data_IF_176151648323
#
_entry.id   IF_176151648323
#
_cell.length_a   1.000
_cell.length_b   1.000
_cell.length_c   1.000
_cell.angle_alpha   90.00
_cell.angle_beta   90.00
_cell.angle_gamma   90.00
#
_symmetry.space_group_name_H-M   'P 1'
#
loop_
_entity.id
_entity.type
_entity.pdbx_description
1 polymer ?
#
# COMPACT_ATOMS: atom_id res chain seq x y z
N UNK A 1 -34.13 7.13 30.07
CA UNK A 1 -34.09 7.75 29.00
C UNK A 1 -32.70 8.62 28.14
N UNK A 2 -32.37 7.98 27.49
CA UNK A 2 -31.12 8.56 26.55
C UNK A 2 -31.76 9.70 25.95
N UNK A 3 -30.96 11.05 26.13
CA UNK A 3 -30.73 12.15 25.59
C UNK A 3 -29.77 12.17 24.39
N UNK A 4 -30.40 11.93 22.65
CA UNK A 4 -29.44 12.47 22.25
C UNK A 4 -29.43 13.72 21.97
N UNK A 5 -27.54 13.97 21.32
CA UNK A 5 -27.19 15.55 21.37
C UNK A 5 -26.93 15.44 20.07
N UNK A 6 -28.18 16.01 18.89
CA UNK A 6 -27.58 16.97 17.81
C UNK A 6 -26.03 17.81 17.93
N UNK A 7 -25.25 17.60 17.17
CA UNK A 7 -24.26 18.52 16.70
C UNK A 7 -24.62 18.47 15.40
N UNK A 8 -25.05 19.78 15.09
CA UNK A 8 -25.22 20.82 14.11
C UNK A 8 -23.80 20.84 13.39
N UNK A 9 -23.20 19.92 12.08
CA UNK A 9 -22.02 20.51 11.35
C UNK A 9 -22.56 21.73 10.44
N UNK A 10 -22.18 22.66 10.73
CA UNK A 10 -22.74 24.19 9.73
C UNK A 10 -21.27 24.14 8.74
N UNK A 11 -21.94 23.58 7.28
CA UNK A 11 -21.11 23.72 6.30
C UNK A 11 -21.26 24.97 5.61
N UNK A 12 -19.60 25.84 5.45
CA UNK A 12 -19.29 27.11 5.12
C UNK A 12 -18.86 26.55 3.42
N UNK A 13 -20.09 26.92 2.99
CA UNK A 13 -19.66 26.84 1.07
C UNK A 13 -18.31 28.07 0.77
N UNK A 14 -17.58 27.69 0.33
CA UNK A 14 -16.46 28.49 -0.34
C UNK A 14 -17.44 28.76 -1.86
N UNK A 15 -18.21 29.96 -2.16
CA UNK A 15 -17.91 30.29 -3.73
C UNK A 15 -17.03 30.37 -4.66
N UNK A 16 -17.38 29.77 -5.43
CA UNK A 16 -16.55 29.97 -6.94
C UNK A 16 -17.08 31.17 -7.31
N UNK A 17 -16.39 32.03 -7.76
CA UNK A 17 -16.68 33.50 -8.98
C UNK A 17 -16.31 33.62 -10.17
N UNK A 18 -16.69 33.01 -10.81
CA UNK A 18 -16.48 33.27 -12.53
C UNK A 18 -16.72 34.18 -12.98
N UNK A 19 -15.87 35.65 -12.89
CA UNK A 19 -15.76 36.58 -13.37
C UNK A 19 -14.19 37.01 -13.55
N UNK A 20 -13.32 36.50 -14.97
CA UNK A 20 -13.64 37.09 -16.15
C UNK A 20 -12.55 38.32 -16.40
N UNK A 21 -11.04 37.95 -17.22
CA UNK A 21 -10.64 39.35 -17.37
C UNK A 21 -10.22 38.46 -19.20
N UNK A 22 -11.43 39.47 -20.02
CA UNK A 22 -10.53 39.30 -21.59
C UNK A 22 -9.52 40.66 -21.15
N UNK A 23 -8.33 39.79 -21.87
CA UNK A 23 -6.95 41.13 -21.90
C UNK A 23 -6.19 40.75 -23.17
N UNK A 24 -7.28 41.28 -24.31
CA UNK A 24 -6.27 41.17 -25.91
C UNK A 24 -5.13 42.68 -25.72
N UNK A 25 -3.97 41.85 -25.89
CA UNK A 25 -2.80 42.72 -26.02
C UNK A 25 -2.18 42.23 -27.68
N UNK A 26 -2.52 42.63 -28.55
CA UNK A 26 -1.68 42.70 -29.70
C UNK A 26 -0.14 43.75 -29.81
N UNK A 27 0.57 43.36 -29.84
CA UNK A 27 2.02 43.39 -29.28
C UNK A 27 3.44 43.17 -30.75
N UNK A 28 3.26 43.76 -31.93
CA UNK A 28 4.03 43.33 -32.96
C UNK A 28 5.24 43.44 -32.71
N UNK A 29 6.29 42.43 -33.05
CA UNK A 29 7.61 42.62 -32.92
C UNK A 29 8.13 41.84 -34.10
N UNK A 30 8.36 42.03 -35.47
CA UNK A 30 8.75 41.21 -35.84
C UNK A 30 10.58 40.92 -35.71
N UNK A 31 10.98 39.97 -35.57
CA UNK A 31 12.25 39.94 -35.34
C UNK A 31 12.50 38.16 -35.64
N UNK A 32 12.53 38.02 -37.20
CA UNK A 32 12.96 36.48 -37.43
C UNK A 32 14.32 36.53 -37.50
N UNK A 33 15.05 36.63 -36.17
CA UNK A 33 16.10 35.72 -36.12
C UNK A 33 15.96 34.26 -36.24
N UNK A 34 16.90 33.51 -37.21
CA UNK A 34 17.53 32.20 -37.26
C UNK A 34 16.93 31.53 -35.72
N UNK A 35 15.74 30.35 -36.17
CA UNK A 35 15.40 29.62 -35.02
C UNK A 35 16.99 28.91 -34.21
N UNK A 36 17.82 29.19 -33.16
CA UNK A 36 18.89 28.72 -33.10
C UNK A 36 18.07 26.97 -33.01
N UNK A 37 18.93 25.77 -33.38
CA UNK A 37 18.11 24.74 -33.15
C UNK A 37 18.40 23.95 -31.46
N UNK A 38 17.42 23.76 -31.12
CA UNK A 38 16.80 23.89 -29.67
C UNK A 38 17.59 21.97 -29.39
N UNK A 39 18.96 22.15 -29.98
CA UNK A 39 19.28 20.70 -29.53
C UNK A 39 19.33 20.53 -28.28
N UNK A 40 18.57 19.75 -27.35
CA UNK A 40 18.64 19.70 -25.98
C UNK A 40 17.55 18.97 -25.73
N UNK A 41 16.99 18.04 -26.25
CA UNK A 41 16.30 17.56 -25.79
C UNK A 41 16.57 16.89 -24.03
N UNK A 42 15.86 16.98 -22.95
CA UNK A 42 16.33 16.43 -21.71
C UNK A 42 17.52 14.95 -21.77
N UNK A 43 18.21 14.92 -21.25
CA UNK A 43 19.24 13.62 -21.52
C UNK A 43 18.34 12.77 -20.57
N UNK A 44 18.21 11.54 -21.61
CA UNK A 44 17.13 10.92 -21.50
C UNK A 44 18.79 9.77 -20.01
N UNK A 45 17.75 10.29 -18.51
CA UNK A 45 18.99 9.67 -17.32
C UNK A 45 18.91 8.09 -17.39
N UNK A 46 20.29 7.64 -16.88
CA UNK A 46 20.58 6.25 -17.03
C UNK A 46 19.03 5.42 -16.97
N UNK A 47 18.76 4.45 -17.64
CA UNK A 47 17.95 3.71 -16.76
C UNK A 47 18.50 2.43 -16.22
N UNK A 48 17.63 1.96 -14.85
CA UNK A 48 18.16 0.98 -14.00
C UNK A 48 17.41 0.17 -13.63
N UNK A 49 17.25 -1.20 -13.60
CA UNK A 49 16.36 -2.27 -13.14
C UNK A 49 16.67 -1.76 -12.02
N UNK A 50 15.51 -2.17 -10.52
CA UNK A 50 16.11 -2.11 -9.66
C UNK A 50 16.19 -4.07 -9.52
N UNK A 51 17.21 -4.40 -8.05
CA UNK A 51 17.57 -5.78 -8.39
C UNK A 51 17.08 -5.93 -6.42
N UNK A 52 17.32 -7.29 -6.41
CA UNK A 52 17.36 -7.66 -4.45
C UNK A 52 19.14 -7.84 -4.32
N UNK A 53 19.43 -7.46 -2.72
CA UNK A 53 20.70 -7.50 -2.71
C UNK A 53 20.38 -7.68 -1.35
N UNK A 54 21.57 -8.57 -1.33
CA UNK A 54 21.24 -9.01 0.32
C UNK A 54 20.43 -10.28 0.91
N UNK A 55 20.85 -11.00 1.99
CA UNK A 55 20.08 -11.52 1.89
C UNK A 55 18.08 -11.26 2.64
N UNK A 56 17.42 -12.09 2.87
CA UNK A 56 15.77 -11.94 2.85
C UNK A 56 15.56 -12.00 4.34
N UNK A 57 15.49 -11.27 4.49
CA UNK A 57 14.64 -10.53 6.27
C UNK A 57 13.39 -11.06 6.59
N UNK A 58 12.97 -11.32 7.51
CA UNK A 58 11.83 -11.71 8.02
C UNK A 58 11.50 -10.57 9.58
N UNK A 59 10.55 -9.50 9.60
CA UNK A 59 9.97 -8.86 10.03
C UNK A 59 9.91 -9.66 11.41
N UNK A 60 9.26 -8.98 12.43
CA UNK A 60 8.68 -9.61 13.27
C UNK A 60 6.80 -9.77 13.26
N UNK A 61 6.47 -10.56 13.64
CA UNK A 61 4.95 -11.25 13.65
C UNK A 61 4.38 -10.25 13.98
N UNK A 62 3.08 -10.03 13.78
CA UNK A 62 2.04 -9.06 14.29
C UNK A 62 1.05 -10.33 14.23
N UNK A 63 0.28 -9.80 15.39
CA UNK A 63 -0.87 -10.35 15.86
C UNK A 63 -0.62 -11.79 16.32
N UNK A 64 -1.21 -12.83 16.72
CA UNK A 64 -0.88 -13.98 17.56
C UNK A 64 -0.17 -14.93 17.15
N UNK A 65 0.93 -15.51 17.99
CA UNK A 65 1.49 -16.83 17.58
C UNK A 65 1.07 -17.76 18.04
N UNK A 66 -0.11 -17.71 18.35
CA UNK A 66 -1.03 -19.15 18.80
C UNK A 66 -1.95 -19.64 18.21
N UNK A 67 -2.81 -17.83 17.26
CA UNK A 67 -3.72 -18.41 16.48
C UNK A 67 -3.43 -18.95 14.59
N UNK A 68 -4.51 -19.95 14.59
CA UNK A 68 -4.61 -20.62 13.37
C UNK A 68 -3.18 -21.77 13.12
N UNK A 69 -3.24 -22.03 11.89
CA UNK A 69 -2.18 -22.79 11.51
C UNK A 69 -1.38 -22.04 10.02
N UNK A 70 0.44 -21.94 9.79
CA UNK A 70 0.82 -21.20 9.13
C UNK A 70 0.34 -21.80 7.23
N UNK A 71 0.45 -21.00 6.86
CA UNK A 71 0.36 -20.43 5.23
C UNK A 71 1.38 -20.76 4.76
N UNK A 72 0.75 -21.08 3.48
CA UNK A 72 1.69 -21.08 1.92
C UNK A 72 2.58 -19.49 2.13
N UNK A 73 3.39 -18.64 2.46
CA UNK A 73 3.97 -17.61 1.64
C UNK A 73 3.42 -17.13 0.84
N UNK A 74 2.80 -15.55 0.00
CA UNK A 74 2.77 -14.87 -0.53
C UNK A 74 4.22 -14.35 -1.17
N UNK A 75 4.95 -15.14 -2.03
CA UNK A 75 6.54 -14.74 -2.57
C UNK A 75 6.37 -13.98 -3.66
N UNK A 76 6.87 -13.16 -3.51
CA UNK A 76 6.83 -12.43 -5.47
C UNK A 76 8.30 -13.09 -5.91
N UNK A 77 8.06 -13.73 -7.61
CA UNK A 77 9.05 -13.90 -8.61
C UNK A 77 10.26 -13.62 -7.94
N UNK A 78 11.61 -13.93 -8.37
CA UNK A 78 12.96 -13.13 -8.46
C UNK A 78 12.87 -11.49 -9.61
N UNK A 79 13.15 -10.94 -8.97
CA UNK A 79 12.98 -9.51 -9.18
C UNK A 79 11.88 -9.04 -9.48
N UNK A 80 10.91 -9.56 -8.99
CA UNK A 80 9.62 -8.58 -8.29
C UNK A 80 9.41 -8.44 -6.93
N UNK A 81 8.88 -6.90 -6.83
CA UNK A 81 8.59 -6.63 -5.41
C UNK A 81 7.01 -6.61 -5.37
N UNK A 82 6.14 -6.95 -3.99
CA UNK A 82 4.62 -6.26 -3.58
C UNK A 82 5.00 -4.85 -3.68
N UNK A 83 4.15 -4.74 -4.70
CA UNK A 83 3.79 -3.19 -5.35
C UNK A 83 2.29 -2.97 -5.22
N UNK A 84 1.70 -3.88 -4.27
CA UNK A 84 0.36 -3.27 -4.35
C UNK A 84 -0.89 -4.34 -3.44
N UNK A 85 -1.21 -4.36 -2.79
CA UNK A 85 -2.18 -5.31 -1.69
C UNK A 85 -3.97 -4.80 -1.56
N UNK A 86 -4.12 -6.03 -1.98
CA UNK A 86 -6.00 -6.12 -1.20
C UNK A 86 -6.13 -7.23 -0.27
N UNK A 87 -7.36 -6.88 0.87
CA UNK A 87 -7.93 -7.45 1.42
C UNK A 87 -8.86 -8.02 1.31
N UNK A 88 -9.57 -9.21 1.73
CA UNK A 88 -10.68 -9.85 1.94
C UNK A 88 -10.98 -9.86 3.35
N UNK A 89 -12.46 -8.62 3.37
CA UNK A 89 -12.71 -8.68 4.92
C UNK A 89 -14.73 -9.08 4.99
N UNK A 90 -14.51 -9.93 6.13
CA UNK A 90 -16.02 -10.47 6.65
C UNK A 90 -16.86 -9.59 6.30
N UNK A 91 -17.97 -9.53 5.25
CA UNK A 91 -19.40 -9.01 5.17
C UNK A 91 -19.95 -8.56 6.22
N UNK A 92 -20.40 -9.78 7.43
CA UNK A 92 -20.82 -9.17 8.55
C UNK A 92 -19.68 -9.13 9.95
N UNK A 93 -20.24 -8.56 10.94
CA UNK A 93 -19.05 -8.56 12.17
C UNK A 93 -19.04 -9.65 13.11
N UNK A 94 -17.99 -9.50 13.59
CA UNK A 94 -17.81 -11.46 14.18
C UNK A 94 -18.14 -11.16 15.42
N UNK A 95 -19.18 -11.44 15.94
CA UNK A 95 -19.73 -11.11 17.53
C UNK A 95 -19.20 -11.58 18.91
N UNK A 96 -17.93 -12.62 18.34
CA UNK A 96 -16.77 -12.90 19.17
C UNK A 96 -15.32 -12.62 19.08
N UNK A 97 -15.38 -11.26 18.56
CA UNK A 97 -14.15 -10.19 17.97
C UNK A 97 -14.56 -9.00 18.07
N UNK A 98 -15.14 -8.36 19.25
CA UNK A 98 -15.41 -6.85 19.43
C UNK A 98 -16.80 -6.73 18.31
N UNK A 99 -17.24 -7.35 17.93
CA UNK A 99 -18.77 -7.05 16.73
C UNK A 99 -17.73 -6.24 15.48
N UNK A 100 -16.82 -6.50 15.23
CA UNK A 100 -16.06 -5.90 13.95
C UNK A 100 -16.04 -6.84 12.30
N UNK A 101 -15.84 -6.27 11.64
CA UNK A 101 -15.31 -7.03 10.34
C UNK A 101 -14.07 -7.06 10.10
N UNK A 102 -13.81 -8.35 9.69
CA UNK A 102 -12.31 -8.88 10.26
C UNK A 102 -11.51 -8.90 8.90
N UNK A 103 -9.96 -8.90 8.36
CA UNK A 103 -9.31 -9.72 7.32
C UNK A 103 -9.32 -11.17 7.60
N UNK A 104 -10.13 -11.84 6.41
CA UNK A 104 -10.20 -12.82 5.86
C UNK A 104 -9.27 -13.64 5.10
N UNK A 105 -8.92 -12.59 4.29
CA UNK A 105 -7.93 -13.05 3.36
C UNK A 105 -7.15 -11.69 2.84
N UNK A 106 -5.99 -12.13 1.93
CA UNK A 106 -4.67 -11.21 1.64
C UNK A 106 -4.48 -11.71 0.31
N UNK A 107 -4.21 -10.28 -0.31
CA UNK A 107 -3.86 -10.07 -2.20
C UNK A 107 -2.65 -9.71 -2.17
N UNK A 108 -1.69 -9.99 -2.40
CA UNK A 108 -0.20 -9.29 -2.81
C UNK A 108 -0.33 -9.09 -4.58
N UNK A 109 0.06 -8.11 -5.20
CA UNK A 109 0.65 -7.80 -6.27
C UNK A 109 2.36 -7.60 -6.87
N UNK A 110 2.73 -8.40 -7.68
CA UNK A 110 4.13 -8.62 -7.45
C UNK A 110 4.25 -7.81 -9.11
N UNK A 111 5.27 -6.95 -9.20
CA UNK A 111 5.87 -6.29 -9.90
C UNK A 111 7.17 -6.18 -9.81
N UNK A 112 7.52 -5.26 -10.97
CA UNK A 112 8.94 -5.42 -11.56
C UNK A 112 9.20 -3.86 -11.18
N UNK A 113 10.40 -3.54 -10.58
CA UNK A 113 10.85 -1.86 -10.85
C UNK A 113 11.59 -1.05 -11.68
N UNK A 114 11.55 -0.71 -12.52
CA UNK A 114 12.55 0.08 -13.42
C UNK A 114 12.74 1.79 -13.23
N UNK A 115 13.98 2.17 -12.65
CA UNK A 115 13.89 3.79 -12.48
C UNK A 115 14.80 4.55 -13.90
N UNK A 116 13.83 5.22 -15.05
CA UNK A 116 14.26 5.93 -15.86
C UNK A 116 14.01 7.80 -15.81
N UNK A 117 15.19 8.21 -15.78
CA UNK A 117 15.36 9.33 -15.42
C UNK A 117 15.38 9.37 -13.87
N UNK A 118 15.46 8.83 -12.80
CA UNK A 118 15.09 8.79 -11.46
C UNK A 118 13.53 8.42 -10.79
N UNK A 119 13.07 8.35 -12.06
CA UNK A 119 11.58 8.06 -11.67
C UNK A 119 11.34 7.06 -11.84
N UNK A 120 10.48 6.13 -10.82
CA UNK A 120 10.04 4.48 -10.78
C UNK A 120 8.89 4.14 -11.82
N UNK A 121 8.89 3.56 -12.50
CA UNK A 121 7.74 2.57 -13.69
C UNK A 121 8.04 1.29 -12.66
N UNK A 122 6.42 0.89 -12.75
CA UNK A 122 6.14 -0.01 -12.08
C UNK A 122 5.40 -1.39 -13.36
N UNK A 123 6.24 -2.19 -13.40
CA UNK A 123 5.58 -3.49 -14.34
C UNK A 123 4.87 -4.41 -13.53
N UNK A 124 3.16 -4.34 -13.44
CA UNK A 124 2.71 -5.04 -12.16
C UNK A 124 2.50 -6.80 -13.21
N UNK A 125 2.95 -7.42 -12.00
CA UNK A 125 2.31 -8.70 -12.58
C UNK A 125 1.36 -9.48 -12.12
N UNK A 126 1.00 -10.85 -11.52
CA UNK A 126 0.36 -11.25 -11.23
C UNK A 126 -0.16 -11.50 -9.68
N UNK A 127 -1.12 -11.30 -9.30
CA UNK A 127 -1.35 -11.44 -7.78
C UNK A 127 -1.47 -12.69 -7.39
N UNK A 128 -0.94 -12.27 -6.20
CA UNK A 128 -1.07 -13.73 -5.48
C UNK A 128 -2.18 -13.68 -4.24
N UNK A 129 -2.37 -14.58 -3.99
CA UNK A 129 -3.66 -14.78 -2.99
C UNK A 129 -3.85 -15.69 -1.71
N UNK A 130 -3.86 -15.75 -0.58
CA UNK A 130 -4.43 -16.29 0.57
C UNK A 130 -5.63 -15.95 1.20
N UNK A 131 -5.78 -17.11 1.74
CA UNK A 131 -7.38 -16.82 2.29
C UNK A 131 -7.81 -17.58 3.74
N UNK A 132 -7.56 -17.27 4.46
CA UNK A 132 -8.49 -18.23 5.60
C UNK A 132 -10.03 -19.00 5.44
N UNK A 133 -10.08 -19.41 6.58
CA UNK A 133 -11.64 -19.92 6.58
C UNK A 133 -11.06 -21.58 6.05
N UNK A 134 -10.23 -21.72 5.89
CA UNK A 134 -10.39 -24.02 5.68
C UNK A 134 -10.62 -24.83 6.49
N UNK A 135 -11.46 -24.53 7.83
CA UNK A 135 -11.94 -25.05 8.76
C UNK A 135 -13.50 -25.21 8.84
N UNK A 136 -13.72 -26.42 9.28
CA UNK A 136 -15.35 -26.66 8.80
C UNK A 136 -16.22 -25.59 10.05
N UNK A 137 -15.86 -24.84 10.93
CA UNK A 137 -16.90 -24.05 11.67
C UNK A 137 -16.50 -22.30 11.26
N UNK A 138 -15.92 -22.02 10.30
CA UNK A 138 -15.58 -21.01 9.79
C UNK A 138 -16.92 -20.02 8.82
N UNK A 139 -17.87 -20.30 8.73
CA UNK A 139 -19.26 -19.84 8.25
C UNK A 139 -19.42 -18.72 8.36
N UNK A 140 -19.31 -18.47 9.95
CA UNK A 140 -19.50 -17.11 10.54
C UNK A 140 -18.93 -15.81 9.51
N UNK A 141 -17.44 -16.48 8.98
CA UNK A 141 -16.76 -15.26 8.35
C UNK A 141 -16.82 -15.16 7.34
N UNK A 142 -18.07 -15.90 6.07
CA UNK A 142 -18.80 -15.50 4.99
C UNK A 142 -19.89 -15.17 4.78
N UNK A 143 -20.34 -14.83 3.98
CA UNK A 143 -19.14 -13.86 2.93
C UNK A 143 -18.47 -12.81 3.06
N UNK A 144 -17.40 -13.06 2.50
CA UNK A 144 -16.10 -11.54 1.91
C UNK A 144 -16.34 -10.93 0.58
N UNK A 145 -15.67 -9.34 1.27
CA UNK A 145 -15.50 -8.73 0.30
C UNK A 145 -14.02 -7.92 0.26
N UNK A 146 -13.85 -8.18 -1.04
CA UNK A 146 -12.33 -7.83 -1.26
C UNK A 146 -12.30 -5.80 -1.30
N UNK A 147 -11.39 -5.66 -0.82
CA UNK A 147 -10.94 -4.36 -0.88
C UNK A 147 -10.54 -3.76 -1.82
N UNK A 148 -10.56 -2.64 -2.33
CA UNK A 148 -9.55 -2.03 -3.66
C UNK A 148 -8.40 -2.40 -3.38
N UNK A 149 -7.55 -2.81 -4.47
CA UNK A 149 -6.29 -2.88 -4.65
C UNK A 149 -5.23 -1.36 -4.34
N UNK A 150 -4.47 -1.18 -3.15
CA UNK A 150 -3.69 -0.34 -2.96
C UNK A 150 -2.21 -0.61 -2.95
N UNK A 151 -2.02 0.73 -3.58
CA UNK A 151 -0.50 0.79 -3.75
C UNK A 151 0.50 1.88 -3.24
N UNK A 152 1.56 1.67 -3.29
CA UNK A 152 2.16 2.93 -2.64
C UNK A 152 2.29 4.36 -3.65
N UNK A 153 2.24 5.57 -3.08
CA UNK A 153 2.58 6.60 -4.51
C UNK A 153 3.70 6.78 -5.01
N UNK A 154 3.61 7.21 -6.64
CA UNK A 154 4.80 7.07 -7.62
C UNK A 154 6.40 7.65 -6.71
N UNK A 155 7.39 6.88 -7.20
CA UNK A 155 8.29 7.69 -5.75
C UNK A 155 8.25 6.48 -4.75
N UNK A 156 7.74 5.72 -4.93
CA UNK A 156 7.77 5.15 -3.52
C UNK A 156 7.47 3.41 -3.40
N UNK A 157 7.90 2.65 -2.49
CA UNK A 157 8.52 1.28 -2.50
C UNK A 157 7.30 0.77 -0.96
N UNK A 158 6.79 -0.32 -0.89
CA UNK A 158 6.24 -1.18 -0.03
C UNK A 158 7.07 -1.23 0.87
N UNK A 159 6.96 -0.66 2.04
CA UNK A 159 8.11 -1.07 3.32
C UNK A 159 7.39 -1.67 4.66
N UNK A 160 5.97 -1.51 4.88
CA UNK A 160 5.37 -2.25 5.98
C UNK A 160 4.12 -2.10 6.17
N UNK A 161 3.63 -2.20 7.13
CA UNK A 161 1.94 -2.12 7.34
C UNK A 161 1.60 -1.87 8.62
N UNK A 162 0.70 -1.14 8.69
CA UNK A 162 -0.58 -0.08 10.02
C UNK A 162 -1.48 -1.29 9.78
N UNK A 163 -1.84 -1.67 10.70
CA UNK A 163 -3.17 -2.61 10.91
C UNK A 163 -3.62 -2.11 12.38
N UNK A 164 -4.85 -2.35 12.52
CA UNK A 164 -5.91 -1.63 13.55
C UNK A 164 -6.18 -3.39 14.07
N UNK A 165 -6.00 -3.58 15.13
CA UNK A 165 -6.82 -4.55 16.43
C UNK A 165 -7.68 -4.01 17.15
N UNK A 166 -8.81 -4.66 16.71
CA UNK A 166 -9.76 -4.74 17.64
C UNK A 166 -9.93 -5.64 18.57
N UNK A 167 -9.28 -6.25 19.12
CA UNK A 167 -8.90 -7.45 20.31
C UNK A 167 -7.43 -7.53 20.02
N UNK A 168 -7.35 -9.15 20.55
CA UNK A 168 -6.40 -9.97 21.03
C UNK A 168 -6.01 -10.59 19.56
N UNK A 169 -6.58 -11.23 18.26
CA UNK A 169 -6.18 -11.59 17.24
C UNK A 169 -6.44 -11.38 16.15
N UNK A 170 -7.60 -10.02 15.69
CA UNK A 170 -7.94 -10.36 14.44
C UNK A 170 -7.34 -8.72 14.07
N UNK A 171 -7.78 -8.46 12.34
CA UNK A 171 -7.85 -7.14 12.20
C UNK A 171 -8.43 -6.67 11.37
N UNK A 172 -9.08 -5.28 11.32
CA UNK A 172 -9.83 -4.84 10.70
C UNK A 172 -9.75 -3.54 9.75
N UNK A 173 -8.67 -2.60 10.05
CA UNK A 173 -8.31 -1.14 8.96
C UNK A 173 -6.57 -1.94 8.63
N UNK A 174 -6.65 -1.55 7.43
CA UNK A 174 -4.64 -1.76 6.99
C UNK A 174 -4.57 0.04 6.31
N UNK A 175 -3.23 -0.22 6.62
CA UNK A 175 -2.37 1.20 5.56
C UNK A 175 -1.22 0.31 5.36
N UNK A 176 -0.88 0.39 3.77
CA UNK A 176 0.76 0.62 3.51
C UNK A 176 1.45 1.30 4.05
N UNK A 177 2.96 0.81 4.39
CA UNK A 177 3.65 1.83 5.05
C UNK A 177 4.62 2.02 3.59
N UNK A 178 4.94 3.32 3.02
CA UNK A 178 5.26 3.20 2.09
C UNK A 178 6.86 4.11 2.03
N UNK A 179 7.94 3.84 1.56
CA UNK A 179 9.05 4.89 2.23
C UNK A 179 9.86 5.43 0.33
N UNK A 180 10.30 6.57 0.28
CA UNK A 180 10.58 7.05 -0.88
C UNK A 180 11.27 6.16 -1.46
N UNK A 181 11.78 5.89 -3.20
CA UNK A 181 12.88 5.55 -3.62
C UNK A 181 13.84 6.31 -4.25
N UNK A 182 15.03 5.85 -3.85
CA UNK A 182 16.26 7.32 -3.98
C UNK A 182 16.50 6.78 -5.72
N UNK A 183 17.04 7.45 -6.75
CA UNK A 183 17.37 7.38 -7.99
C UNK A 183 18.48 6.39 -8.45
N UNK A 184 19.14 6.08 -7.34
CA UNK A 184 20.32 4.88 -7.20
C UNK A 184 19.38 3.58 -6.22
N UNK A 185 18.21 3.46 -6.43
CA UNK A 185 17.81 2.44 -6.25
C UNK A 185 17.73 2.14 -4.64
N UNK A 186 18.08 2.90 -3.58
CA UNK A 186 18.21 2.88 -2.34
C UNK A 186 16.34 3.39 -2.14
N UNK A 187 16.33 2.42 -0.65
CA UNK A 187 15.13 2.62 0.01
C UNK A 187 15.38 3.89 0.82
N UNK A 188 14.47 4.97 1.02
CA UNK A 188 14.85 5.71 1.88
C UNK A 188 14.16 6.02 3.53
N UNK A 189 14.10 6.78 4.23
CA UNK A 189 14.15 6.48 5.59
C UNK A 189 12.49 7.67 5.68
N UNK A 190 12.06 7.93 5.34
CA UNK A 190 11.11 8.80 5.37
C UNK A 190 9.54 7.74 5.14
N UNK A 191 8.97 7.56 5.88
CA UNK A 191 7.67 6.69 5.72
C UNK A 191 6.14 7.74 5.89
N UNK A 192 5.42 6.95 4.81
CA UNK A 192 4.00 7.75 4.55
C UNK A 192 3.28 6.70 4.96
N UNK A 193 2.23 6.60 5.48
CA UNK A 193 0.89 5.76 5.57
C UNK A 193 -0.20 5.97 4.28
N UNK A 194 -0.52 4.66 3.57
CA UNK A 194 -1.26 4.96 2.32
C UNK A 194 -2.37 3.88 2.94
N UNK A 195 -3.73 4.41 3.64
CA UNK A 195 -4.77 3.85 3.88
C UNK A 195 -5.31 2.80 2.33
N UNK A 196 -6.11 1.38 2.69
CA UNK A 196 -6.69 0.84 2.41
C UNK A 196 -8.29 0.92 2.33
N UNK A 197 -8.44 1.61 0.75
CA UNK A 197 -9.60 2.08 0.99
C UNK A 197 -10.68 0.62 1.68
N UNK A 198 -12.20 0.92 2.23
CA UNK A 198 -12.57 -0.65 2.55
C UNK A 198 -12.47 -1.51 3.67
N UNK A 199 -11.78 -0.64 4.57
CA UNK A 199 -11.04 -1.16 5.89
C UNK A 199 -11.35 -0.54 6.37
N UNK A 200 -11.30 -0.59 8.14
CA UNK A 200 -11.96 -0.29 9.42
C UNK A 200 -13.13 -0.50 9.64
N UNK A 201 -13.66 -0.50 10.90
CA UNK A 201 -15.16 -0.16 11.44
C UNK A 201 -15.02 0.48 12.78
N UNK A 202 -14.17 0.16 13.58
CA UNK A 202 -14.10 1.27 14.98
C UNK A 202 -13.23 0.68 15.97
N UNK A 203 -11.91 0.56 16.12
CA UNK A 203 -11.21 0.35 17.28
C UNK A 203 -9.52 1.24 17.54
N UNK A 204 -9.01 0.92 18.28
CA UNK A 204 -7.99 2.08 19.33
C UNK A 204 -6.60 1.87 18.92
N UNK A 205 -6.34 0.39 18.79
CA UNK A 205 -4.97 0.25 19.02
C UNK A 205 -4.48 -0.19 17.20
N UNK A 206 -3.19 0.91 16.89
CA UNK A 206 -2.27 0.41 15.78
C UNK A 206 -1.03 -0.28 16.12
N UNK A 207 -1.09 -1.40 15.01
CA UNK A 207 0.39 -2.38 14.91
C UNK A 207 1.07 -1.98 14.12
N UNK A 208 2.15 -1.57 14.16
CA UNK A 208 3.40 -1.12 12.67
C UNK A 208 4.12 -2.49 12.56
N UNK A 209 4.09 -2.80 11.77
CA UNK A 209 5.34 -3.91 11.29
C UNK A 209 6.14 -3.31 9.75
N UNK A 210 7.55 -3.05 10.31
CA UNK A 210 7.74 -2.11 9.17
C UNK A 210 9.21 -3.43 8.49
N UNK A 211 9.50 -3.69 7.57
CA UNK A 211 10.71 -4.04 6.83
C UNK A 211 12.07 -3.29 7.51
N UNK A 212 13.30 -3.97 7.60
CA UNK A 212 14.27 -3.40 8.15
C UNK A 212 14.79 -2.15 7.45
N UNK A 213 15.47 -1.58 8.19
CA UNK A 213 15.78 -0.01 7.44
C UNK A 213 16.61 -0.52 6.16
N UNK A 214 16.21 0.45 4.89
CA UNK A 214 17.15 0.48 3.80
C UNK A 214 16.35 -1.36 2.74
N UNK A 215 15.65 -1.87 3.55
CA UNK A 215 14.43 -2.85 2.67
C UNK A 215 12.89 -2.44 2.22
N UNK A 216 12.86 -3.45 1.53
CA UNK A 216 11.64 -3.39 1.21
C UNK A 216 11.14 -5.09 1.14
N UNK A 217 9.09 -4.90 0.54
CA UNK A 217 8.44 -6.05 0.83
C UNK A 217 8.53 -6.67 -0.59
N UNK A 218 8.79 -8.03 -0.55
CA UNK A 218 9.00 -8.55 -1.36
C UNK A 218 7.94 -9.75 -1.23
N UNK A 219 7.31 -9.68 -0.46
CA UNK A 219 6.75 -10.96 0.81
C UNK A 219 6.25 -11.05 1.74
N UNK A 220 5.14 -12.06 2.12
CA UNK A 220 4.57 -12.38 3.47
C UNK A 220 3.93 -13.41 4.01
N UNK A 221 4.68 -13.98 4.98
CA UNK A 221 3.82 -15.26 5.20
C UNK A 221 2.89 -15.01 6.43
N UNK A 222 1.78 -15.84 6.12
CA UNK A 222 0.49 -15.68 7.26
C UNK A 222 0.16 -16.81 8.37
N UNK A 223 -0.48 -16.56 9.27
CA UNK A 223 -1.05 -17.68 9.75
C UNK A 223 -2.60 -17.61 9.81
N UNK A 224 -3.25 -18.57 9.83
CA UNK A 224 -4.44 -18.00 9.39
C UNK A 224 -5.59 -19.47 10.51
N UNK A 225 -6.59 -19.35 10.98
CA UNK A 225 -7.44 -20.23 11.37
C UNK A 225 -9.37 -19.72 10.44
N UNK A 226 -9.85 -18.90 10.51
CA UNK A 226 -10.61 -18.76 10.56
C UNK A 226 -10.83 -17.05 9.61
N UNK A 227 -9.84 -16.22 10.06
CA UNK A 227 -9.01 -15.22 9.57
C UNK A 227 -7.85 -15.14 9.44
N UNK A 228 -7.10 -14.11 9.29
CA UNK A 228 -5.53 -13.85 9.15
C UNK A 228 -5.49 -13.72 10.96
N UNK A 229 -4.71 -14.36 11.49
CA UNK A 229 -4.87 -14.62 12.80
C UNK A 229 -2.85 -13.66 13.08
N UNK A 230 -2.46 -13.23 11.99
CA UNK A 230 -0.86 -13.10 12.24
C UNK A 230 -0.28 -13.24 10.86
N UNK A 231 0.86 -12.30 10.76
CA UNK A 231 1.51 -11.89 9.35
C UNK A 231 3.05 -11.67 9.76
N UNK A 232 3.67 -11.81 8.89
CA UNK A 232 4.98 -11.46 8.98
C UNK A 232 5.49 -10.96 7.59
N UNK A 233 6.53 -9.64 7.70
CA UNK A 233 6.89 -9.31 6.54
C UNK A 233 8.05 -10.05 5.49
N UNK A 234 8.48 -10.52 4.43
CA UNK A 234 9.74 -10.89 3.83
C UNK A 234 10.31 -9.59 3.21
N UNK A 235 11.58 -8.94 3.42
CA UNK A 235 11.89 -8.02 3.22
C UNK A 235 13.34 -8.45 2.43
N UNK A 236 13.75 -7.47 1.84
CA UNK A 236 14.85 -7.33 0.99
C UNK A 236 15.53 -5.87 0.59
N UNK A 237 16.91 -6.06 0.21
CA UNK A 237 17.29 -4.86 0.54
C UNK A 237 17.62 -4.55 -1.41
N UNK A 238 17.25 -3.07 -1.90
CA UNK A 238 16.96 -2.59 -2.88
C UNK A 238 18.22 -1.98 -3.64
N UNK A 239 18.39 -2.75 -4.77
CA UNK A 239 19.37 -1.55 -5.72
C UNK A 239 19.31 -1.68 -7.48
N UNK A 240 20.11 -0.53 -7.57
CA UNK A 240 20.18 -0.25 -8.76
C UNK A 240 21.13 -1.76 -9.45
N UNK A 241 20.57 -2.48 -10.79
CA UNK A 241 21.27 -3.40 -11.01
C UNK A 241 21.58 -2.66 -12.12
N UNK A 242 22.76 -2.58 -12.27
CA UNK A 242 23.62 -2.47 -14.02
C UNK A 242 23.64 -3.23 -14.88
#
# INVERSE_FOLDING_TARGET
MYRWALVGLAAVGCGFDPRGAAGDGDGGGAGDGPAAPVDGGPDAGPTCTIAPTGPIATSSQLASSTGGGPRAPLVCPAGQWAVAAAFDLTDNPIANHGGERLIDGLTIRCGAITLTAGAPEVVRGEPQSVLGGDTANCSAYFATTRSDETACPSGSVWVGLSIHRPDEVLFNDVGLRCATLAADGSVGTSIATVPVPGTGTSSSEIQVIDCPAGTAVIGLTARSGCGIDGLSLQCQALACGL
#
